data_IF_053216842424
#
_entry.id   IF_053216842424
#
_cell.length_a   1.000
_cell.length_b   1.000
_cell.length_c   1.000
_cell.angle_alpha   90.00
_cell.angle_beta   90.00
_cell.angle_gamma   90.00
#
_symmetry.space_group_name_H-M   'P 1'
#
loop_
_entity.id
_entity.type
_entity.pdbx_description
1 polymer ?
#
# COMPACT_ATOMS: atom_id res chain seq x y z
N UNK A 1 -5.88 -10.62 -17.97
CA UNK A 1 -6.21 -11.89 -17.02
C UNK A 1 -5.85 -11.28 -15.63
N UNK A 2 -6.69 -11.94 -14.60
CA UNK A 2 -6.60 -11.01 -12.99
C UNK A 2 -5.87 -12.07 -12.45
N UNK A 3 -5.25 -11.28 -11.29
CA UNK A 3 -4.06 -11.18 -10.66
C UNK A 3 -3.26 -12.18 -9.85
N UNK A 4 -4.42 -13.52 -9.56
CA UNK A 4 -4.75 -14.41 -8.35
C UNK A 4 -5.10 -15.53 -8.92
N UNK A 5 -4.60 -16.40 -8.89
CA UNK A 5 -4.99 -18.17 -9.01
C UNK A 5 -6.13 -18.26 -8.63
N UNK A 6 -7.05 -19.35 -9.94
CA UNK A 6 -8.39 -19.35 -8.37
C UNK A 6 -8.30 -21.18 -8.54
N UNK A 7 -7.44 -21.79 -8.63
CA UNK A 7 -6.94 -23.64 -7.79
C UNK A 7 -5.15 -23.53 -8.23
N UNK A 8 -5.13 -24.35 -7.46
CA UNK A 8 -3.63 -24.82 -7.26
C UNK A 8 -3.18 -25.24 -8.70
N UNK A 9 -1.58 -25.01 -9.13
CA UNK A 9 -0.99 -25.27 -10.01
C UNK A 9 0.40 -26.20 -10.08
N UNK A 10 0.78 -27.21 -10.76
CA UNK A 10 1.99 -28.03 -10.40
C UNK A 10 1.72 -29.48 -10.01
N UNK A 11 2.37 -30.07 -10.06
CA UNK A 11 2.35 -31.39 -9.20
C UNK A 11 0.87 -31.62 -8.21
N UNK A 12 -0.01 -32.55 -8.55
CA UNK A 12 -1.03 -32.56 -7.70
C UNK A 12 -2.07 -31.30 -7.54
N UNK A 13 -1.95 -30.34 -8.46
CA UNK A 13 -2.87 -29.32 -8.34
C UNK A 13 -3.70 -29.34 -9.36
N UNK A 14 -4.79 -28.76 -9.27
CA UNK A 14 -6.14 -29.03 -9.93
C UNK A 14 -5.90 -28.65 -11.29
N UNK A 15 -4.66 -27.84 -11.65
CA UNK A 15 -4.34 -27.17 -12.79
C UNK A 15 -5.58 -26.48 -13.86
N UNK A 16 -6.12 -25.86 -13.94
CA UNK A 16 -6.77 -25.15 -14.12
C UNK A 16 -6.36 -24.41 -15.31
N UNK A 17 -6.64 -24.59 -16.68
CA UNK A 17 -5.75 -24.41 -18.17
C UNK A 17 -5.47 -22.67 -18.05
N UNK A 18 -6.43 -21.49 -16.97
CA UNK A 18 -5.90 -20.33 -17.38
C UNK A 18 -5.21 -19.88 -16.32
N UNK A 19 -5.28 -20.78 -14.56
CA UNK A 19 -3.86 -20.71 -14.05
C UNK A 19 -2.64 -21.27 -14.46
N UNK A 20 -2.95 -22.52 -14.75
CA UNK A 20 -1.81 -22.97 -15.73
C UNK A 20 -0.70 -22.01 -16.65
N UNK A 21 -1.53 -21.09 -17.67
CA UNK A 21 -1.55 -20.01 -18.24
C UNK A 21 -0.74 -19.41 -17.69
N UNK A 22 -0.91 -18.57 -16.56
CA UNK A 22 -0.90 -17.57 -15.79
C UNK A 22 0.87 -17.90 -14.90
N UNK A 23 0.77 -19.18 -14.66
CA UNK A 23 2.45 -19.58 -14.03
C UNK A 23 2.96 -19.55 -14.91
N UNK A 24 3.43 -20.46 -15.70
CA UNK A 24 4.37 -20.35 -17.23
C UNK A 24 4.49 -18.86 -17.66
N UNK A 25 3.34 -17.76 -17.80
CA UNK A 25 4.08 -16.52 -18.18
C UNK A 25 4.89 -16.12 -16.99
N UNK A 26 4.50 -16.32 -15.64
CA UNK A 26 5.16 -15.66 -14.52
C UNK A 26 6.87 -16.46 -14.33
N UNK A 27 6.77 -17.84 -15.06
CA UNK A 27 7.85 -18.28 -14.71
C UNK A 27 8.99 -18.06 -15.81
N UNK A 28 7.96 -17.47 -16.97
CA UNK A 28 9.03 -17.13 -18.54
C UNK A 28 9.43 -15.79 -17.98
N UNK A 29 8.75 -14.81 -17.01
CA UNK A 29 9.11 -13.88 -16.75
C UNK A 29 10.52 -13.41 -15.38
N UNK A 30 10.45 -14.74 -14.66
CA UNK A 30 11.78 -15.13 -13.89
C UNK A 30 13.11 -15.53 -15.00
N UNK A 31 12.56 -16.30 -15.88
CA UNK A 31 13.60 -17.04 -16.54
C UNK A 31 14.70 -15.79 -17.30
N UNK A 32 13.83 -14.87 -17.84
CA UNK A 32 14.56 -13.68 -18.93
C UNK A 32 15.66 -12.62 -17.58
N UNK A 33 14.97 -12.74 -16.44
CA UNK A 33 15.38 -11.86 -15.67
C UNK A 33 16.78 -12.13 -14.27
N UNK A 34 16.53 -13.65 -14.80
CA UNK A 34 17.14 -14.58 -13.24
C UNK A 34 17.96 -15.68 -13.75
N UNK A 35 19.40 -15.62 -14.33
CA UNK A 35 20.29 -16.13 -14.50
C UNK A 35 20.34 -17.75 -14.35
N UNK A 36 20.56 -17.47 -12.90
CA UNK A 36 21.01 -18.72 -11.86
C UNK A 36 19.58 -19.83 -12.32
N UNK A 37 18.79 -19.04 -12.23
CA UNK A 37 17.16 -19.89 -12.25
C UNK A 37 17.25 -20.23 -13.91
N UNK A 38 17.54 -19.52 -14.52
CA UNK A 38 17.65 -19.96 -16.25
C UNK A 38 18.39 -20.95 -16.29
N UNK A 39 19.89 -20.99 -15.96
CA UNK A 39 20.63 -22.23 -15.80
C UNK A 39 20.00 -23.37 -15.38
N UNK A 40 18.71 -23.88 -14.34
CA UNK A 40 17.93 -24.92 -14.16
C UNK A 40 17.10 -25.22 -15.22
N UNK A 41 16.98 -24.32 -15.76
CA UNK A 41 15.57 -24.83 -16.59
C UNK A 41 15.98 -24.52 -18.17
N UNK A 42 15.92 -25.75 -19.00
CA UNK A 42 16.88 -25.82 -20.48
C UNK A 42 16.41 -24.81 -21.16
N UNK A 43 15.11 -24.61 -21.42
CA UNK A 43 14.33 -23.39 -22.50
C UNK A 43 12.56 -22.71 -21.62
N UNK A 44 12.56 -22.11 -22.31
CA UNK A 44 11.88 -21.28 -21.41
C UNK A 44 10.07 -21.86 -22.29
N UNK A 45 9.94 -21.89 -21.06
CA UNK A 45 8.18 -22.67 -21.55
C UNK A 45 7.32 -21.77 -22.66
N UNK A 46 6.59 -22.70 -23.33
CA UNK A 46 5.56 -22.68 -23.99
C UNK A 46 4.43 -22.55 -23.43
N UNK A 47 3.59 -21.09 -23.42
CA UNK A 47 2.27 -20.94 -22.60
C UNK A 47 1.42 -21.80 -23.36
N UNK A 48 1.36 -22.81 -23.54
CA UNK A 48 0.15 -24.02 -23.87
C UNK A 48 -0.87 -24.01 -22.90
N UNK A 49 -0.92 -23.77 -21.24
CA UNK A 49 -1.80 -24.24 -20.22
C UNK A 49 -2.05 -25.24 -20.08
N UNK A 50 -0.91 -26.40 -20.28
CA UNK A 50 -1.00 -27.47 -19.82
C UNK A 50 0.35 -27.48 -18.85
N UNK A 51 -0.61 -28.10 -17.65
CA UNK A 51 0.68 -28.44 -16.69
C UNK A 51 1.86 -29.83 -16.81
N UNK A 52 2.31 -29.94 -17.54
CA UNK A 52 2.79 -31.24 -17.90
C UNK A 52 4.27 -31.21 -17.44
N UNK A 53 4.88 -31.96 -17.59
CA UNK A 53 6.41 -32.40 -16.81
C UNK A 53 7.49 -30.97 -16.79
N UNK A 54 7.36 -30.08 -17.85
CA UNK A 54 7.90 -29.25 -18.23
C UNK A 54 7.50 -27.90 -17.47
N UNK A 55 6.27 -27.80 -17.01
CA UNK A 55 5.83 -26.83 -16.07
C UNK A 55 6.03 -27.06 -14.47
N UNK A 56 5.69 -28.73 -14.59
CA UNK A 56 6.24 -29.24 -13.13
C UNK A 56 7.78 -28.59 -12.61
N UNK A 57 8.62 -29.02 -13.75
CA UNK A 57 9.93 -29.15 -13.30
C UNK A 57 10.31 -27.54 -13.30
N UNK A 58 10.14 -27.05 -13.77
CA UNK A 58 10.20 -25.37 -13.68
C UNK A 58 9.71 -24.57 -12.42
N UNK A 59 8.64 -24.69 -12.08
CA UNK A 59 8.29 -24.70 -10.21
C UNK A 59 9.30 -25.73 -9.84
N UNK A 60 9.55 -26.30 -9.50
CA UNK A 60 10.41 -27.10 -8.53
C UNK A 60 12.01 -26.47 -8.93
N UNK A 61 12.36 -25.89 -9.79
CA UNK A 61 13.18 -25.08 -10.26
C UNK A 61 13.81 -23.88 -10.14
N UNK A 62 12.04 -23.26 -9.80
CA UNK A 62 12.05 -21.72 -9.10
C UNK A 62 11.68 -21.73 -7.98
N UNK A 63 11.49 -22.86 -7.01
CA UNK A 63 11.38 -23.06 -5.97
C UNK A 63 12.84 -23.16 -5.44
N UNK A 64 13.56 -24.19 -5.49
CA UNK A 64 14.47 -24.28 -4.68
C UNK A 64 15.94 -23.36 -5.61
N UNK A 65 15.65 -22.82 -6.30
CA UNK A 65 16.65 -21.69 -6.64
C UNK A 65 16.38 -20.28 -6.18
N UNK A 66 15.12 -19.89 -6.39
CA UNK A 66 14.77 -18.55 -6.12
C UNK A 66 14.69 -18.61 -4.54
N UNK A 67 13.43 -19.33 -3.76
CA UNK A 67 12.83 -19.73 -2.62
C UNK A 67 14.15 -20.45 -1.65
N UNK A 68 15.12 -20.92 -2.26
CA UNK A 68 16.64 -21.82 -1.34
C UNK A 68 15.83 -23.07 -0.72
N UNK A 69 14.43 -23.97 -1.38
CA UNK A 69 13.67 -24.63 -0.54
C UNK A 69 14.57 -26.02 -0.82
N UNK A 70 15.05 -26.78 0.07
CA UNK A 70 15.51 -28.09 0.00
C UNK A 70 14.90 -29.33 -0.64
N UNK A 71 13.59 -29.23 -0.44
CA UNK A 71 12.36 -30.28 -0.64
C UNK A 71 11.44 -29.14 -1.57
N UNK A 72 11.68 -29.24 -2.64
CA UNK A 72 10.45 -28.85 -3.84
C UNK A 72 9.24 -29.94 -3.85
N UNK A 73 8.04 -29.24 -3.96
CA UNK A 73 7.03 -29.67 -4.48
C UNK A 73 6.19 -29.93 -5.69
N UNK A 74 6.94 -29.02 -6.57
CA UNK A 74 6.36 -28.35 -7.83
C UNK A 74 4.91 -27.90 -7.87
N UNK A 75 4.46 -27.42 -7.08
CA UNK A 75 3.18 -27.07 -6.86
C UNK A 75 2.95 -25.82 -6.30
N UNK A 76 2.14 -24.92 -6.97
CA UNK A 76 1.81 -23.40 -6.71
C UNK A 76 0.66 -23.50 -6.43
N UNK A 77 0.44 -22.88 -4.68
CA UNK A 77 -1.14 -23.22 -4.10
C UNK A 77 -2.06 -21.50 -4.17
N UNK A 78 -3.26 -21.31 -3.76
CA UNK A 78 -4.23 -20.30 -4.04
C UNK A 78 -4.41 -19.62 -3.09
N UNK A 79 -3.83 -20.77 -2.08
CA UNK A 79 -4.49 -19.42 -0.56
C UNK A 79 -3.67 -19.80 0.46
N UNK A 80 -3.35 -18.66 1.55
CA UNK A 80 -2.56 -18.54 2.62
C UNK A 80 -1.53 -18.07 2.40
N UNK A 81 -0.26 -18.00 3.47
CA UNK A 81 1.24 -17.85 3.13
C UNK A 81 1.78 -18.95 2.18
N UNK A 82 1.23 -18.84 1.09
CA UNK A 82 1.78 -19.44 -0.37
C UNK A 82 2.68 -18.73 -0.58
N UNK A 83 4.13 -19.19 -0.35
CA UNK A 83 5.41 -18.46 -0.50
C UNK A 83 5.94 -18.52 -2.17
N UNK A 84 5.52 -19.54 -3.13
CA UNK A 84 5.75 -19.89 -4.56
C UNK A 84 5.08 -18.70 -5.52
N UNK A 85 3.64 -18.63 -4.95
CA UNK A 85 2.72 -17.77 -5.46
C UNK A 85 3.26 -16.37 -5.35
N UNK A 86 3.57 -15.96 -4.19
CA UNK A 86 3.82 -14.84 -4.05
C UNK A 86 5.00 -14.15 -4.50
N UNK A 87 6.04 -15.30 -4.81
CA UNK A 87 7.55 -14.96 -5.26
C UNK A 87 7.39 -15.02 -6.91
N UNK A 88 6.68 -15.93 -7.56
CA UNK A 88 6.43 -15.67 -8.96
C UNK A 88 5.98 -14.28 -9.07
N UNK A 89 5.13 -13.60 -8.31
CA UNK A 89 4.26 -12.13 -8.68
C UNK A 89 5.38 -11.47 -7.91
N UNK A 90 6.40 -11.56 -7.80
CA UNK A 90 7.39 -10.53 -6.91
C UNK A 90 6.83 -10.03 -5.72
N UNK A 91 6.14 -10.86 -5.06
CA UNK A 91 5.18 -10.12 -4.07
C UNK A 91 5.90 -10.90 -2.59
N UNK A 92 7.34 -11.61 -2.76
CA UNK A 92 8.14 -12.09 -1.52
C UNK A 92 8.20 -11.04 -0.66
N UNK A 93 8.06 -11.21 0.72
CA UNK A 93 9.20 -10.80 1.55
C UNK A 93 10.69 -11.56 1.23
N UNK A 94 11.31 -10.14 1.13
CA UNK A 94 12.85 -10.73 0.74
C UNK A 94 13.32 -10.60 1.99
N UNK A 95 13.91 -11.88 2.23
CA UNK A 95 15.36 -12.36 2.96
C UNK A 95 16.18 -12.05 1.92
N UNK A 96 17.00 -10.67 1.01
CA UNK A 96 17.74 -10.80 0.25
C UNK A 96 18.78 -9.24 0.90
N UNK A 97 19.75 -9.71 0.96
CA UNK A 97 20.81 -8.86 1.48
C UNK A 97 21.07 -7.68 1.55
N UNK A 98 21.27 -7.16 2.70
CA UNK A 98 21.99 -5.89 3.30
C UNK A 98 21.98 -4.96 2.03
N UNK A 99 20.78 -4.18 2.29
CA UNK A 99 21.04 -2.43 1.50
C UNK A 99 20.67 -1.94 3.22
N UNK A 100 22.01 -1.35 3.66
CA UNK A 100 21.65 -0.60 5.01
C UNK A 100 20.48 0.59 5.09
N UNK A 101 19.07 0.61 5.34
CA UNK A 101 17.95 0.88 5.59
C UNK A 101 16.75 0.19 4.47
N UNK A 102 16.35 -0.59 5.28
CA UNK A 102 15.06 -1.16 4.28
C UNK A 102 13.93 -0.97 5.39
N UNK A 103 12.87 -0.19 5.73
CA UNK A 103 11.45 -0.77 6.47
C UNK A 103 10.90 -1.96 6.11
N UNK A 104 11.14 -2.66 6.53
CA UNK A 104 10.61 -4.31 6.93
C UNK A 104 10.69 -4.56 5.23
N UNK A 105 11.71 -4.64 4.47
CA UNK A 105 11.34 -5.02 2.80
C UNK A 105 10.34 -5.80 1.98
N UNK A 106 8.97 -5.14 2.45
CA UNK A 106 7.91 -5.46 1.34
C UNK A 106 7.44 -4.35 0.15
N UNK A 107 7.74 -2.84 0.33
CA UNK A 107 7.84 -1.38 -0.53
C UNK A 107 9.10 -1.24 -1.19
N UNK A 108 8.85 -0.94 -2.29
CA UNK A 108 10.11 -0.79 -3.43
C UNK A 108 9.67 0.99 -3.26
N UNK A 109 10.51 1.95 -2.13
CA UNK A 109 10.33 2.66 -1.98
C UNK A 109 10.88 4.09 -2.87
N UNK A 110 9.99 4.78 -3.32
CA UNK A 110 10.12 5.96 -4.40
C UNK A 110 10.00 7.27 -4.04
N UNK A 111 10.78 8.42 -4.39
CA UNK A 111 10.32 9.56 -4.31
C UNK A 111 10.04 10.25 -6.10
N UNK A 112 8.67 11.08 -6.08
CA UNK A 112 8.17 11.28 -6.45
C UNK A 112 9.71 12.38 -7.48
N UNK A 113 10.55 13.36 -6.66
CA UNK A 113 10.88 14.29 -7.06
C UNK A 113 12.25 14.02 -8.22
N UNK A 114 12.37 12.28 -8.59
CA UNK A 114 12.91 11.70 -9.39
C UNK A 114 12.92 11.94 -10.46
N UNK A 115 11.16 12.23 -10.65
CA UNK A 115 10.47 11.82 -11.99
C UNK A 115 9.91 13.72 -13.08
N UNK A 116 11.31 14.72 -12.31
CA UNK A 116 10.88 15.74 -12.72
C UNK A 116 10.73 16.03 -14.51
N UNK A 117 10.78 15.39 -15.52
CA UNK A 117 10.41 15.20 -16.85
C UNK A 117 9.30 14.73 -17.22
N UNK A 118 8.76 13.88 -16.54
CA UNK A 118 7.36 13.22 -16.29
C UNK A 118 5.97 13.57 -16.28
N UNK A 119 4.82 14.49 -17.37
CA UNK A 119 4.22 14.29 -16.93
C UNK A 119 3.25 13.38 -16.47
N UNK A 120 2.42 13.76 -14.94
CA UNK A 120 1.23 13.27 -13.89
C UNK A 120 -0.21 12.70 -15.00
N UNK A 121 -0.56 11.82 -15.47
CA UNK A 121 -1.88 11.59 -16.16
C UNK A 121 -1.63 12.54 -17.35
N UNK A 122 -2.88 13.00 -17.32
CA UNK A 122 -3.17 14.03 -18.74
C UNK A 122 -2.69 14.81 -18.47
N UNK A 123 -1.84 15.82 -17.59
CA UNK A 123 -1.76 16.53 -17.17
C UNK A 123 -0.65 17.17 -18.18
N UNK A 124 -0.84 18.60 -19.34
CA UNK A 124 0.23 19.01 -20.06
C UNK A 124 1.35 20.27 -18.78
N UNK A 125 1.16 19.93 -18.00
CA UNK A 125 1.66 21.23 -17.21
C UNK A 125 2.13 20.71 -16.28
N UNK A 126 1.81 19.50 -15.43
CA UNK A 126 2.47 19.27 -14.04
C UNK A 126 2.97 17.71 -14.20
N UNK A 127 4.38 17.85 -13.76
CA UNK A 127 5.08 16.72 -13.78
C UNK A 127 5.02 15.64 -11.87
N UNK A 128 5.58 14.67 -12.22
CA UNK A 128 5.23 13.81 -11.21
C UNK A 128 5.94 14.25 -9.79
N UNK A 129 7.02 14.93 -10.21
CA UNK A 129 8.00 15.11 -9.02
C UNK A 129 7.11 17.13 -8.72
N UNK A 130 5.63 17.07 -9.45
CA UNK A 130 5.02 18.80 -8.82
C UNK A 130 3.66 17.90 -8.23
N UNK A 131 3.21 17.39 -8.98
CA UNK A 131 1.95 16.29 -8.32
C UNK A 131 1.39 15.24 -7.97
N UNK A 132 2.40 14.07 -8.25
CA UNK A 132 2.62 12.56 -8.53
C UNK A 132 2.55 12.13 -6.71
N UNK A 133 2.11 12.66 -5.95
CA UNK A 133 2.18 12.38 -4.20
C UNK A 133 1.46 10.84 -4.88
N UNK A 134 0.28 11.07 -4.65
CA UNK A 134 -0.64 9.78 -4.88
C UNK A 134 -0.39 9.32 -5.62
N UNK A 135 -0.06 9.19 -7.19
CA UNK A 135 0.32 8.11 -8.06
C UNK A 135 1.65 7.33 -7.51
N UNK A 136 2.53 8.19 -6.72
CA UNK A 136 3.58 7.58 -6.05
C UNK A 136 3.55 7.10 -4.81
N UNK A 137 2.80 7.53 -4.06
CA UNK A 137 1.74 6.33 -3.01
C UNK A 137 1.26 5.05 -3.34
N UNK A 138 0.64 5.08 -4.07
CA UNK A 138 -0.33 4.02 -5.17
C UNK A 138 0.80 2.86 -5.92
N UNK A 139 1.98 3.65 -6.54
CA UNK A 139 2.93 2.96 -7.07
C UNK A 139 3.66 2.29 -5.84
N UNK A 140 4.05 2.76 -4.44
CA UNK A 140 5.01 1.97 -3.75
C UNK A 140 4.19 0.57 -2.98
N UNK A 141 2.53 1.25 -2.57
CA UNK A 141 1.76 0.13 -1.64
C UNK A 141 1.47 -0.84 -3.13
N UNK A 142 1.21 -0.77 -4.32
CA UNK A 142 1.44 -1.84 -5.53
C UNK A 142 2.50 -2.62 -6.14
N UNK A 143 3.69 -2.26 -5.23
CA UNK A 143 5.07 -3.01 -5.45
C UNK A 143 4.90 -4.23 -4.24
N UNK A 144 3.89 -4.28 -3.21
CA UNK A 144 3.61 -4.78 -1.95
C UNK A 144 2.63 -5.67 -2.46
N UNK A 145 1.65 -5.11 -2.44
CA UNK A 145 0.36 -5.73 -2.59
C UNK A 145 -0.68 -5.66 -3.36
N UNK A 146 0.08 -5.18 -4.66
CA UNK A 146 -0.67 -5.20 -5.92
C UNK A 146 -0.21 -6.27 -6.71
N UNK A 147 -1.81 -6.12 -7.42
CA UNK A 147 -1.81 -7.81 -8.69
C UNK A 147 -2.00 -6.97 -10.20
N UNK A 148 -1.10 -7.95 -10.94
CA UNK A 148 -0.94 -7.86 -12.29
C UNK A 148 -2.54 -8.02 -12.74
N UNK A 149 -3.26 -7.27 -13.67
CA UNK A 149 -4.44 -6.92 -14.28
C UNK A 149 -4.27 -7.26 -15.86
N UNK A 150 -5.24 -7.00 -16.66
CA UNK A 150 -5.17 -6.69 -18.39
C UNK A 150 -4.80 -5.33 -18.68
N UNK A 151 -4.57 -4.71 -17.32
CA UNK A 151 -3.72 -3.53 -18.01
C UNK A 151 -2.10 -3.32 -17.90
N UNK A 152 -1.33 -4.02 -16.90
CA UNK A 152 -0.37 -4.07 -16.97
C UNK A 152 0.36 -4.93 -17.66
N UNK A 153 1.76 -4.09 -18.74
CA UNK A 153 2.59 -5.25 -19.54
C UNK A 153 2.46 -6.62 -18.39
N UNK A 154 3.04 -7.26 -19.51
CA UNK A 154 3.00 -8.88 -19.05
C UNK A 154 4.24 -9.49 -18.62
N UNK A 155 5.60 -8.59 -18.87
CA UNK A 155 6.84 -8.83 -17.94
C UNK A 155 7.09 -7.97 -17.14
N UNK A 156 6.12 -6.91 -16.73
CA UNK A 156 6.32 -5.93 -15.80
C UNK A 156 6.03 -6.72 -14.41
N UNK A 157 6.90 -7.14 -13.19
CA UNK A 157 6.27 -7.61 -11.83
C UNK A 157 6.38 -6.66 -11.19
N UNK A 158 5.50 -6.76 -10.38
CA UNK A 158 4.77 -5.78 -8.98
C UNK A 158 6.17 -4.68 -8.52
N UNK A 159 7.38 -5.43 -8.28
CA UNK A 159 8.81 -5.52 -7.75
C UNK A 159 9.78 -4.28 -8.73
N UNK A 160 8.84 -4.06 -9.80
CA UNK A 160 10.05 -3.40 -10.96
C UNK A 160 8.84 -2.34 -11.64
N UNK A 161 7.54 -2.28 -10.60
CA UNK A 161 6.94 -1.08 -10.53
C UNK A 161 7.75 0.28 -10.45
N UNK A 162 7.56 1.26 -11.07
CA UNK A 162 7.90 2.59 -10.61
C UNK A 162 6.84 3.88 -11.13
N UNK A 163 6.83 5.20 -10.92
CA UNK A 163 6.18 5.65 -11.03
C UNK A 163 6.03 6.33 -12.25
N UNK A 164 6.48 6.10 -13.55
CA UNK A 164 6.73 6.41 -14.91
C UNK A 164 6.06 4.77 -15.28
N UNK A 165 5.85 4.04 -15.14
CA UNK A 165 5.48 2.47 -15.53
C UNK A 165 3.75 2.97 -14.94
N UNK A 166 3.67 2.98 -13.74
CA UNK A 166 2.31 3.22 -13.14
C UNK A 166 1.55 3.77 -13.68
N UNK A 167 2.17 5.41 -14.20
CA UNK A 167 1.43 6.59 -14.92
C UNK A 167 0.75 6.18 -15.99
N UNK A 168 1.74 5.44 -16.73
CA UNK A 168 1.45 4.60 -18.04
C UNK A 168 0.01 3.71 -17.64
N UNK A 169 0.19 3.25 -16.82
CA UNK A 169 -0.67 1.70 -16.95
C UNK A 169 -2.35 2.39 -16.50
N UNK A 170 -2.25 3.88 -15.41
CA UNK A 170 -3.74 4.74 -14.78
C UNK A 170 -4.10 5.03 -16.09
N UNK A 171 -3.05 6.47 -16.88
CA UNK A 171 -4.04 6.86 -17.87
C UNK A 171 -4.63 5.75 -18.92
N UNK A 172 -4.08 4.29 -19.20
CA UNK A 172 -4.62 3.45 -20.19
C UNK A 172 -5.59 3.54 -19.33
N UNK A 173 -5.63 3.03 -17.81
CA UNK A 173 -6.92 2.56 -17.25
C UNK A 173 -8.17 3.69 -17.15
N UNK A 174 -7.61 5.20 -17.42
CA UNK A 174 -8.95 6.19 -17.20
C UNK A 174 -9.36 6.79 -16.12
N UNK A 175 -8.07 6.71 -15.30
CA UNK A 175 -7.46 6.93 -13.74
C UNK A 175 -7.91 8.30 -13.60
N UNK A 176 -7.60 8.76 -14.27
CA UNK A 176 -6.92 10.31 -14.68
C UNK A 176 -7.47 11.32 -15.34
N UNK A 177 -8.48 12.05 -14.72
CA UNK A 177 -9.63 13.33 -15.19
C UNK A 177 -8.56 14.52 -15.54
N UNK A 178 -7.81 15.25 -16.58
CA UNK A 178 -6.80 16.08 -16.42
C UNK A 178 -5.66 15.26 -15.87
N UNK A 179 -5.00 16.45 -14.86
CA UNK A 179 -3.79 15.89 -13.85
C UNK A 179 -4.29 15.32 -12.91
N UNK A 180 -6.05 15.22 -12.65
CA UNK A 180 -6.16 14.64 -11.44
C UNK A 180 -6.67 13.42 -11.53
N UNK A 181 -6.30 12.16 -10.36
CA UNK A 181 -6.68 10.92 -10.27
C UNK A 181 -7.89 10.03 -9.27
N UNK A 182 -8.16 9.98 -10.39
CA UNK A 182 -9.56 8.78 -9.35
C UNK A 182 -9.08 7.76 -8.49
N UNK A 183 -8.13 8.29 -7.44
CA UNK A 183 -7.62 7.15 -6.21
C UNK A 183 -8.24 5.43 -6.36
N UNK A 184 -9.35 5.30 -5.86
CA UNK A 184 -10.06 4.42 -6.31
C UNK A 184 -10.25 3.63 -7.67
N UNK A 185 -10.28 4.01 -8.83
CA UNK A 185 -9.86 3.95 -10.23
C UNK A 185 -8.14 3.34 -10.41
N UNK A 186 -7.84 4.11 -10.02
CA UNK A 186 -6.10 4.06 -9.73
C UNK A 186 -5.39 3.17 -8.98
N UNK A 187 -6.28 3.04 -8.15
CA UNK A 187 -5.48 1.63 -7.21
C UNK A 187 -6.33 0.04 -7.93
N UNK A 188 -7.21 -0.14 -8.16
CA UNK A 188 -8.25 -0.76 -9.13
C UNK A 188 -7.24 -1.55 -10.57
N UNK A 189 -6.74 -0.07 -10.78
CA UNK A 189 -5.52 -0.40 -12.26
C UNK A 189 -4.16 -1.10 -11.97
N UNK A 190 -3.77 -0.79 -10.48
CA UNK A 190 -2.58 -1.37 -9.78
C UNK A 190 -2.73 -2.63 -9.30
N UNK A 191 -4.07 -3.12 -9.67
CA UNK A 191 -4.77 -4.30 -8.84
C UNK A 191 -4.57 -4.33 -7.22
N UNK A 192 -5.15 -3.43 -6.57
CA UNK A 192 -5.50 -3.04 -5.34
C UNK A 192 -7.28 -2.74 -5.26
N UNK A 193 -7.63 -3.25 -4.04
CA UNK A 193 -8.45 -2.37 -3.69
C UNK A 193 -8.33 -1.23 -2.38
N UNK A 194 -9.44 -0.28 -2.75
CA UNK A 194 -9.07 1.27 -2.00
C UNK A 194 -10.69 1.64 -1.67
N UNK A 195 -10.37 1.66 -0.29
CA UNK A 195 -11.67 1.77 0.78
C UNK A 195 -11.53 3.41 1.37
N UNK A 196 -12.04 4.35 0.95
CA UNK A 196 -11.68 5.97 1.55
C UNK A 196 -12.69 6.08 2.86
N UNK A 197 -11.70 6.77 3.91
CA UNK A 197 -12.43 6.89 5.03
C UNK A 197 -11.73 8.48 5.78
N UNK A 198 -12.91 8.95 6.66
CA UNK A 198 -11.99 10.00 7.49
C UNK A 198 -12.48 11.97 6.10
N UNK A 199 -13.45 11.72 5.78
CA UNK A 199 -13.54 12.83 5.51
C UNK A 199 -14.15 13.98 6.49
N UNK A 200 -14.80 14.18 7.20
CA UNK A 200 -13.99 14.78 9.07
C UNK A 200 -13.05 16.08 8.95
N UNK A 201 -12.84 17.11 9.21
CA UNK A 201 -11.77 17.65 10.01
C UNK A 201 -10.89 16.53 10.84
N UNK A 202 -11.41 15.76 11.45
CA UNK A 202 -10.80 15.12 12.08
C UNK A 202 -11.07 13.33 12.36
N UNK A 203 -9.61 12.55 12.45
CA UNK A 203 -10.16 11.26 12.44
C UNK A 203 -10.14 10.98 14.16
N UNK A 204 -11.06 10.24 14.01
CA UNK A 204 -12.28 9.45 15.25
C UNK A 204 -11.21 8.03 15.84
N UNK A 205 -11.25 8.00 16.77
CA UNK A 205 -10.67 6.62 17.63
C UNK A 205 -10.84 5.60 16.48
N UNK A 206 -12.19 5.05 16.57
CA UNK A 206 -12.75 4.09 15.30
C UNK A 206 -11.24 3.83 14.17
N UNK A 207 -11.43 5.62 13.37
CA UNK A 207 -10.65 5.58 12.41
C UNK A 207 -9.12 4.96 12.73
N UNK A 208 -8.36 5.19 14.01
CA UNK A 208 -7.47 4.84 13.98
C UNK A 208 -7.15 3.29 14.44
N UNK A 209 -8.42 2.49 15.21
CA UNK A 209 -8.68 1.15 14.83
C UNK A 209 -8.67 0.19 13.76
N UNK A 210 -9.27 1.61 12.84
CA UNK A 210 -9.64 0.96 11.31
C UNK A 210 -7.93 0.67 10.73
N UNK A 211 -7.16 2.07 10.92
CA UNK A 211 -5.78 1.69 10.19
C UNK A 211 -4.98 1.11 11.32
N UNK A 212 -5.21 0.46 12.30
CA UNK A 212 -4.26 -0.72 13.25
C UNK A 212 -4.85 -1.84 12.60
N UNK A 213 -6.01 -2.00 12.43
CA UNK A 213 -6.63 -3.51 11.90
C UNK A 213 -6.17 -3.66 10.46
N UNK A 214 -5.86 -2.58 9.55
CA UNK A 214 -5.13 -2.97 8.66
C UNK A 214 -3.88 -3.36 7.90
N UNK A 215 -3.42 -2.34 9.27
CA UNK A 215 -1.79 -2.73 9.28
C UNK A 215 -1.50 -4.01 9.89
N UNK A 216 -2.13 -4.39 10.55
CA UNK A 216 -1.87 -6.38 11.41
C UNK A 216 -2.03 -6.98 10.37
N UNK A 217 -3.45 -7.32 9.28
CA UNK A 217 -3.17 -7.72 8.45
C UNK A 217 -2.12 -7.68 7.53
N UNK A 218 -0.95 -6.63 7.78
CA UNK A 218 0.42 -6.36 6.37
C UNK A 218 -0.01 -5.89 5.35
N UNK A 219 -1.40 -4.88 5.36
CA UNK A 219 -1.79 -3.71 4.49
C UNK A 219 -1.47 -2.48 4.53
N UNK A 220 -1.04 -2.22 3.16
CA UNK A 220 -0.67 -0.54 4.19
C UNK A 220 -2.07 0.55 3.84
N UNK A 221 -1.26 1.56 3.99
CA UNK A 221 -3.04 2.83 4.43
C UNK A 221 -1.91 3.98 3.27
N UNK A 222 -2.52 4.63 2.65
CA UNK A 222 -2.84 6.00 1.93
C UNK A 222 -3.51 6.61 2.40
N UNK A 223 -2.60 7.57 3.86
CA UNK A 223 -3.12 8.86 3.75
C UNK A 223 -2.58 10.05 3.55
N UNK A 224 -4.21 10.77 2.91
CA UNK A 224 -4.09 12.27 2.70
C UNK A 224 -3.67 13.47 4.20
N UNK A 225 -2.98 13.87 3.70
CA UNK A 225 -2.05 14.81 5.32
C UNK A 225 -1.97 16.41 4.80
N UNK A 226 -2.77 17.27 5.58
CA UNK A 226 -2.46 18.43 5.59
C UNK A 226 -1.00 18.97 5.94
N UNK A 227 -0.27 19.08 4.79
CA UNK A 227 1.21 19.39 4.93
C UNK A 227 1.56 20.79 4.74
N UNK A 228 0.50 21.52 4.30
CA UNK A 228 0.89 23.25 3.99
C UNK A 228 0.00 24.00 4.28
N UNK A 229 -0.65 23.63 5.82
CA UNK A 229 -1.62 24.30 6.47
C UNK A 229 -2.73 24.84 5.80
N UNK A 230 -3.22 23.90 5.04
CA UNK A 230 -4.46 23.71 3.67
C UNK A 230 -5.67 22.82 4.53
N UNK A 231 -6.59 23.77 5.03
CA UNK A 231 -7.66 22.45 5.48
C UNK A 231 -8.01 21.34 5.41
N UNK A 232 -7.81 20.88 3.46
CA UNK A 232 -8.33 20.02 3.03
C UNK A 232 -7.44 18.45 2.66
N UNK A 233 -6.01 19.10 3.24
CA UNK A 233 -5.15 18.14 2.75
C UNK A 233 -4.38 18.31 1.45
N UNK A 234 -2.91 18.39 1.13
CA UNK A 234 -2.89 18.83 -0.28
C UNK A 234 -1.12 17.76 -0.58
N UNK A 235 -1.64 16.70 0.43
CA UNK A 235 -0.43 15.66 0.18
C UNK A 235 -0.56 13.99 1.00
N UNK A 236 0.09 13.48 0.02
CA UNK A 236 -0.07 11.77 0.42
C UNK A 236 1.04 11.01 1.00
N UNK A 237 0.71 10.37 1.83
CA UNK A 237 1.85 9.47 2.04
C UNK A 237 1.45 7.78 2.11
N UNK A 238 2.80 7.17 2.80
CA UNK A 238 1.97 5.81 2.70
C UNK A 238 2.35 4.89 4.06
N UNK A 239 1.43 4.89 5.28
CA UNK A 239 1.23 3.99 6.53
C UNK A 239 1.77 3.07 6.19
N UNK A 240 2.74 1.44 6.66
CA UNK A 240 3.37 1.01 6.47
C UNK A 240 3.32 0.16 7.68
N UNK A 241 3.45 0.82 8.72
CA UNK A 241 3.40 -0.18 10.26
C UNK A 241 2.77 0.49 10.97
N UNK A 242 2.28 -0.23 11.91
CA UNK A 242 2.57 0.36 13.58
C UNK A 242 3.65 -0.25 14.08
N UNK A 243 4.16 0.74 14.77
CA UNK A 243 5.74 -0.05 16.10
C UNK A 243 5.10 0.31 17.41
N UNK A 244 6.04 -0.65 17.90
CA UNK A 244 6.15 -0.82 19.52
C UNK A 244 5.57 -0.34 20.31
N UNK A 245 6.14 1.13 20.14
CA UNK A 245 5.74 1.77 20.77
C UNK A 245 4.50 2.63 20.33
N UNK A 246 3.32 1.78 19.59
CA UNK A 246 2.47 2.63 18.85
C UNK A 246 2.21 3.86 17.97
N UNK A 247 3.53 4.75 17.79
CA UNK A 247 3.41 5.18 16.87
C UNK A 247 3.44 4.44 15.32
N UNK A 248 3.48 4.84 14.16
CA UNK A 248 3.02 4.51 12.76
C UNK A 248 4.41 5.15 12.20
N UNK A 249 4.67 3.98 11.01
CA UNK A 249 6.01 4.39 10.22
C UNK A 249 5.16 4.54 8.67
N UNK A 250 5.24 5.72 8.20
CA UNK A 250 4.87 6.10 6.63
C UNK A 250 6.23 6.81 5.69
N UNK A 251 6.01 6.46 4.58
CA UNK A 251 6.92 6.59 3.67
C UNK A 251 6.12 8.23 2.99
N UNK A 252 6.92 9.40 3.25
CA UNK A 252 6.25 10.56 2.27
C UNK A 252 7.31 10.30 0.57
N UNK A 253 6.32 10.16 -0.01
CA UNK A 253 6.48 10.52 -1.93
C UNK A 253 7.60 11.45 -2.23
N UNK A 254 7.55 12.30 -1.52
CA UNK A 254 8.52 13.34 -1.99
C UNK A 254 9.92 13.59 -1.93
N UNK A 255 10.27 13.01 -0.73
CA UNK A 255 12.07 12.64 -0.40
C UNK A 255 12.50 11.26 -0.18
N UNK A 256 10.64 10.18 -0.58
CA UNK A 256 11.49 9.08 -0.27
C UNK A 256 11.13 8.39 0.61
N UNK A 257 11.52 9.39 2.20
CA UNK A 257 11.72 9.15 3.56
C UNK A 257 11.06 8.60 3.97
N UNK A 258 11.27 7.48 5.27
CA UNK A 258 10.36 7.28 6.29
C UNK A 258 10.35 8.59 7.13
N UNK A 259 9.10 8.68 7.76
CA UNK A 259 8.54 10.13 8.68
C UNK A 259 7.52 8.63 9.94
N UNK A 260 7.31 9.29 10.99
CA UNK A 260 6.55 8.60 11.73
C UNK A 260 5.54 9.38 12.12
N UNK A 261 4.66 8.77 12.72
CA UNK A 261 3.37 9.37 13.09
C UNK A 261 2.90 8.74 14.32
N UNK A 262 2.92 10.12 15.34
CA UNK A 262 2.47 10.12 16.47
C UNK A 262 1.08 9.91 16.86
N UNK A 263 0.10 9.86 17.85
CA UNK A 263 -1.33 9.95 17.98
C UNK A 263 -1.43 10.92 18.86
N UNK A 264 -0.26 11.36 19.64
CA UNK A 264 -0.77 12.80 20.86
C UNK A 264 -0.47 14.12 19.96
N UNK A 265 -1.45 14.66 20.35
CA UNK A 265 -1.77 15.99 19.69
C UNK A 265 -0.36 17.03 20.14
N UNK A 266 0.23 16.99 21.74
CA UNK A 266 0.76 17.35 22.08
C UNK A 266 2.60 17.38 21.38
N UNK A 267 2.49 16.56 20.36
CA UNK A 267 3.95 16.79 19.77
C UNK A 267 3.65 17.74 18.72
N UNK A 268 2.57 18.28 18.31
CA UNK A 268 2.45 18.92 16.69
C UNK A 268 2.32 20.40 17.15
N UNK A 269 3.43 20.86 17.11
CA UNK A 269 3.87 22.55 17.30
C UNK A 269 2.81 23.40 16.72
N UNK A 270 2.38 22.64 15.71
CA UNK A 270 1.26 23.58 15.39
C UNK A 270 -0.20 23.77 16.44
N UNK A 271 -0.18 22.76 17.19
CA UNK A 271 -1.14 22.86 18.55
C UNK A 271 -1.01 24.16 19.54
N UNK A 272 0.74 24.58 19.53
CA UNK A 272 0.63 25.27 20.43
C UNK A 272 0.61 26.58 20.20
N UNK A 273 0.22 27.22 18.43
CA UNK A 273 0.40 28.54 18.06
C UNK A 273 -1.21 29.27 18.48
N UNK A 274 -1.30 30.01 18.96
CA UNK A 274 -2.56 30.49 19.73
C UNK A 274 -3.89 31.02 18.55
N UNK A 275 -3.68 30.67 17.75
CA UNK A 275 -4.68 31.00 16.53
C UNK A 275 -5.96 30.27 16.47
N UNK A 276 -7.33 30.80 16.61
CA UNK A 276 -8.51 30.65 17.03
C UNK A 276 -8.71 28.86 15.51
N UNK A 277 -8.17 28.78 14.63
CA UNK A 277 -8.17 27.63 13.29
C UNK A 277 -7.54 26.21 13.97
N UNK A 278 -7.26 25.84 15.24
CA UNK A 278 -6.82 24.60 15.89
C UNK A 278 -7.00 23.28 15.45
N UNK A 279 -6.74 22.83 14.45
CA UNK A 279 -7.63 21.72 14.23
C UNK A 279 -7.02 20.61 14.43
N UNK A 280 -7.67 19.75 16.03
CA UNK A 280 -7.35 18.73 16.25
C UNK A 280 -7.33 17.49 15.52
N UNK A 281 -5.71 17.22 14.89
CA UNK A 281 -5.58 16.23 14.31
C UNK A 281 -5.51 14.66 15.27
N UNK A 282 -5.49 13.80 14.57
CA UNK A 282 -4.95 12.57 15.07
C UNK A 282 -3.91 11.85 14.20
N UNK A 283 -2.55 11.38 14.35
CA UNK A 283 -1.68 11.01 13.64
C UNK A 283 -0.97 12.34 12.91
N UNK A 284 0.09 12.60 14.02
CA UNK A 284 1.18 13.66 13.81
C UNK A 284 2.16 13.16 13.65
N UNK A 285 2.64 13.63 11.76
CA UNK A 285 4.54 13.29 11.70
C UNK A 285 5.19 14.07 12.20
N UNK A 286 5.79 13.28 12.78
CA UNK A 286 7.74 14.10 13.28
C UNK A 286 8.15 13.96 12.02
N UNK A 287 9.36 14.31 11.79
CA UNK A 287 10.76 14.05 10.84
C UNK A 287 11.34 12.54 11.34
N UNK A 288 11.45 12.21 9.95
CA UNK A 288 12.40 11.01 10.48
C UNK A 288 13.94 11.89 10.31
N UNK A 289 14.72 11.37 11.52
CA UNK A 289 16.47 11.13 11.33
C UNK A 289 17.11 11.45 9.87
N UNK A 290 16.40 11.22 8.68
CA UNK A 290 17.17 10.89 7.53
C UNK A 290 16.92 11.93 6.40
N UNK A 291 16.14 13.62 7.07
CA UNK A 291 15.96 14.31 6.18
C UNK A 291 17.47 15.80 6.21
N UNK A 292 18.85 15.30 6.74
CA UNK A 292 19.82 15.80 7.23
C UNK A 292 20.32 16.73 5.80
N UNK A 293 19.74 16.23 4.51
CA UNK A 293 19.55 16.77 2.98
C UNK A 293 18.89 17.41 2.75
N UNK A 294 17.99 17.73 3.52
CA UNK A 294 17.12 18.47 2.99
C UNK A 294 17.17 20.32 3.63
N UNK A 295 17.83 21.19 3.50
CA UNK A 295 18.35 22.85 3.98
C UNK A 295 17.24 23.09 4.74
N UNK A 296 17.98 24.28 5.78
CA UNK A 296 17.26 24.44 6.85
C UNK A 296 15.88 25.18 6.16
N UNK A 297 15.37 25.57 5.66
CA UNK A 297 14.43 26.32 4.91
C UNK A 297 13.26 25.38 4.82
N UNK A 298 13.40 24.51 4.00
CA UNK A 298 12.30 23.18 3.77
C UNK A 298 12.22 22.87 4.94
N UNK A 299 13.45 22.68 5.89
CA UNK A 299 12.86 22.14 7.28
C UNK A 299 11.67 22.76 7.73
N UNK A 300 11.94 24.51 7.84
CA UNK A 300 10.91 25.15 8.69
C UNK A 300 9.20 24.68 8.36
N UNK A 301 9.14 24.78 6.79
CA UNK A 301 7.93 24.51 6.18
C UNK A 301 7.27 23.11 6.40
N UNK A 302 7.95 22.25 6.44
CA UNK A 302 7.64 20.22 6.60
C UNK A 302 6.94 20.45 8.02
N UNK A 303 6.91 21.09 8.97
CA UNK A 303 6.72 20.87 10.33
C UNK A 303 5.56 19.96 10.87
N UNK A 304 4.04 19.57 10.21
CA UNK A 304 3.26 18.84 10.90
C UNK A 304 2.21 17.82 9.12
N UNK A 305 2.56 16.62 9.48
CA UNK A 305 1.89 15.86 8.80
C UNK A 305 0.35 15.86 9.90
N UNK A 306 -0.85 15.86 9.24
CA UNK A 306 -2.15 16.34 9.91
C UNK A 306 -2.76 15.08 9.08
N UNK A 307 -3.75 13.90 9.42
CA UNK A 307 -4.13 13.05 8.51
C UNK A 307 -4.94 13.66 8.64
N UNK A 308 -5.88 13.75 7.54
CA UNK A 308 -7.28 14.75 7.14
C UNK A 308 -7.81 13.32 6.45
N UNK A 309 -7.71 12.53 5.42
CA UNK A 309 -8.67 11.63 5.24
C UNK A 309 -7.31 10.23 4.90
N UNK A 310 -7.81 8.83 5.02
CA UNK A 310 -7.11 7.71 4.60
C UNK A 310 -8.46 6.93 3.51
N UNK A 311 -7.14 5.99 2.94
CA UNK A 311 -7.60 4.70 2.03
C UNK A 311 -7.02 3.79 2.62
N UNK A 312 -7.89 3.08 3.03
CA UNK A 312 -7.53 1.15 3.02
C UNK A 312 -6.73 0.33 1.48
N UNK A 313 -6.09 -0.10 1.46
CA UNK A 313 -5.17 -0.72 0.23
C UNK A 313 -5.04 -2.00 0.60
N UNK A 314 -6.28 -2.85 0.02
CA UNK A 314 -5.84 -4.06 0.26
C UNK A 314 -5.64 -4.67 -1.01
N UNK A 315 -5.29 -5.88 -1.41
CA UNK A 315 -4.91 -7.04 -2.61
C UNK A 315 -6.18 -6.75 -3.05
N UNK A 316 -6.78 -7.25 -4.68
CA UNK A 316 -8.27 -7.09 -5.06
C UNK A 316 -8.22 -8.07 -4.92
N UNK A 317 -9.29 -8.73 -4.37
CA UNK A 317 -9.67 -9.94 -3.61
C UNK A 317 -10.50 -10.62 -4.72
N UNK A 318 -10.28 -11.72 -5.36
CA UNK A 318 -10.70 -12.33 -6.40
C UNK A 318 -12.08 -12.00 -5.81
N UNK A 319 -13.49 -11.33 -6.42
CA UNK A 319 -14.40 -11.22 -5.90
C UNK A 319 -15.13 -12.41 -5.22
N UNK A 320 -15.39 -12.92 -3.91
CA UNK A 320 -16.34 -13.46 -3.65
C UNK A 320 -17.47 -13.49 -4.13
N UNK A 321 -18.26 -14.08 -4.59
CA UNK A 321 -19.76 -13.67 -5.56
C UNK A 321 -20.11 -12.51 -4.43
N UNK A 322 -21.46 -12.13 -5.28
CA UNK A 322 -22.37 -10.79 -4.38
C UNK A 322 -22.51 -11.66 -3.48
N UNK A 323 -22.53 -10.74 -2.15
CA UNK A 323 -22.59 -10.96 -0.69
C UNK A 323 -22.21 -12.15 0.25
N UNK A 324 -20.84 -10.66 0.81
CA UNK A 324 -20.79 -10.70 2.77
C UNK A 324 -20.42 -8.94 2.37
N UNK A 325 -21.31 -7.71 2.58
CA UNK A 325 -21.09 -7.06 2.82
C UNK A 325 -20.71 -6.84 4.77
N UNK A 326 -19.44 -6.84 4.66
CA UNK A 326 -19.24 -6.60 5.97
C UNK A 326 -19.53 -4.80 6.56
N UNK A 327 -20.30 -4.11 5.92
CA UNK A 327 -20.42 -2.83 6.29
C UNK A 327 -22.14 -2.38 7.11
N UNK A 328 -22.37 -3.49 7.36
CA UNK A 328 -23.90 -3.40 8.12
C UNK A 328 -23.22 -3.43 9.80
N UNK A 329 -22.78 -4.39 10.58
CA UNK A 329 -22.03 -4.93 11.60
C UNK A 329 -21.11 -3.80 12.36
N UNK A 330 -20.53 -2.66 11.34
CA UNK A 330 -19.99 -1.19 11.81
C UNK A 330 -21.31 -0.14 12.08
N UNK A 331 -22.38 -0.35 11.09
CA UNK A 331 -23.24 0.42 11.42
C UNK A 331 -23.79 0.75 12.97
N UNK A 332 -23.60 -0.20 13.25
CA UNK A 332 -25.05 -0.52 14.60
C UNK A 332 -23.82 -0.33 15.80
N UNK A 333 -22.46 -0.24 15.68
CA UNK A 333 -21.35 0.06 16.51
C UNK A 333 -21.49 1.50 17.11
N UNK A 334 -21.85 2.59 15.98
CA UNK A 334 -22.25 3.77 16.10
C UNK A 334 -23.36 4.41 16.98
N UNK A 335 -24.02 3.29 16.81
CA UNK A 335 -25.40 3.54 17.51
C UNK A 335 -25.90 3.26 18.95
N UNK A 336 -24.78 2.42 19.12
CA UNK A 336 -24.63 2.11 21.04
C UNK A 336 -23.93 2.63 21.64
N UNK A 337 -23.13 4.17 21.04
CA UNK A 337 -22.48 4.74 21.84
C UNK A 337 -23.47 6.14 22.44
N UNK A 338 -24.46 6.27 21.68
CA UNK A 338 -25.82 7.53 22.48
C UNK A 338 -26.35 6.95 23.21
N UNK A 339 -26.45 6.12 24.36
CA UNK A 339 -26.84 6.16 25.38
C UNK A 339 -26.77 6.22 26.66
N UNK A 340 -25.51 7.12 26.82
CA UNK A 340 -24.43 7.53 27.79
C UNK A 340 -25.24 8.97 28.37
N UNK A 341 -26.59 9.01 28.69
CA UNK A 341 -26.78 10.29 29.38
C UNK A 341 -25.83 10.87 30.87
N UNK A 342 -24.93 11.73 30.84
CA UNK A 342 -24.41 12.48 31.65
C UNK A 342 -25.60 13.18 32.30
N UNK A 343 -25.85 12.59 33.87
CA UNK A 343 -26.87 13.14 34.62
C UNK A 343 -25.63 14.19 35.39
N UNK A 344 -25.85 15.71 35.07
CA UNK A 344 -25.25 16.36 36.20
C UNK A 344 -25.54 15.87 37.30
N UNK A 345 -24.84 15.97 38.32
CA UNK A 345 -25.48 16.07 40.08
C UNK A 345 -24.35 17.73 40.26
N UNK A 346 -25.28 18.44 40.68
CA UNK A 346 -25.39 19.65 40.85
C UNK A 346 -25.71 19.55 42.31
N UNK A 347 -23.62 19.66 43.70
CA UNK A 347 -23.74 19.27 44.69
C UNK A 347 -23.62 21.21 45.48
N UNK A 348 -25.05 21.75 45.74
CA UNK A 348 -24.74 22.62 46.27
C UNK A 348 -24.20 22.40 47.65
N UNK A 349 -23.16 23.06 47.97
CA UNK A 349 -22.84 23.74 49.29
C UNK A 349 -22.87 25.49 49.62
N UNK A 350 -23.79 25.26 50.19
CA UNK A 350 -23.65 25.89 51.28
C UNK A 350 -23.05 26.91 52.24
N UNK A 351 -22.84 28.22 52.05
CA UNK A 351 -22.04 29.04 53.11
C UNK A 351 -23.33 29.37 54.03
N UNK A 352 -22.88 28.92 55.30
CA UNK A 352 -22.85 29.82 56.22
C UNK A 352 -23.74 29.55 57.43
N UNK A 353 -22.94 30.32 58.32
CA UNK A 353 -23.20 30.13 60.29
C UNK A 353 -22.48 29.16 60.86
N UNK A 354 -21.11 29.74 61.47
CA UNK A 354 -20.66 29.72 62.40
C UNK A 354 -19.83 31.01 62.20
#
# INVERSE_FOLDING_TARGET
>A
MSGILSASVGRNGVNKSKDVGTVQGLINVHYKKNQAYRAKIKEKLVIDKDCGPSTIGAIEAFQSTVLKWNNTDGRVDVKGKATTWRALNGNVQGSVHIVKKRTNGQYVVHSQLKYKKTLTGNSTASSISRTGCTLTVLTMAATAIGGRNKKWPSDLLPKDLNPVKANEILKSSGAFVGGDMIISKGANALGMKFEEYGRSSVLSAGDISLIVSHLSKGYPVAAHVDYKRGSAGDHWILIVRQNSDGTFSAIDPLFGGEIILNRSSANNARAESKAASKKKGVLFGEKGNQDKKAGPKTQKGQQNYIVVRFGLLSPLSLGAGPGVCLSEEYKKSSEVFSGFSLTTHTSKNAFDIF
#
